data_IF_283790520879
#
_entry.id   IF_283790520879
#
_cell.length_a   1.000
_cell.length_b   1.000
_cell.length_c   1.000
_cell.angle_alpha   90.00
_cell.angle_beta   90.00
_cell.angle_gamma   90.00
#
_symmetry.space_group_name_H-M   'P 1'
#
loop_
_entity.id
_entity.type
_entity.pdbx_description
1 polymer ?
#
# COMPACT_ATOMS: atom_id res chain seq x y z
N UNK A 1 -38.69 13.77 -11.37
CA UNK A 1 -38.86 14.93 -10.40
C UNK A 1 -37.94 14.62 -9.22
N UNK A 2 -37.71 13.54 -8.82
CA UNK A 2 -36.52 13.44 -7.62
C UNK A 2 -35.16 13.32 -8.17
N UNK A 3 -34.84 13.05 -9.47
CA UNK A 3 -33.54 13.08 -9.77
C UNK A 3 -33.08 13.98 -10.03
N UNK A 4 -33.80 15.24 -10.60
CA UNK A 4 -33.35 16.29 -11.19
C UNK A 4 -33.68 17.17 -10.20
N UNK A 5 -34.01 16.86 -8.80
CA UNK A 5 -34.30 17.75 -7.77
C UNK A 5 -33.30 17.35 -7.25
N UNK A 6 -32.34 16.28 -6.81
CA UNK A 6 -31.34 16.26 -6.49
C UNK A 6 -29.51 16.42 -7.03
N UNK A 7 -29.68 15.95 -8.42
CA UNK A 7 -28.51 17.16 -9.36
C UNK A 7 -28.93 18.01 -9.31
N UNK A 8 -30.16 19.33 -9.06
CA UNK A 8 -30.17 20.64 -9.02
C UNK A 8 -29.22 21.23 -7.47
N UNK A 9 -29.87 20.53 -6.56
CA UNK A 9 -29.27 20.09 -5.17
C UNK A 9 -27.51 20.09 -5.15
N UNK A 10 -27.26 19.20 -5.90
CA UNK A 10 -26.00 18.98 -5.90
C UNK A 10 -25.06 19.70 -6.75
N UNK A 11 -25.64 20.43 -7.40
CA UNK A 11 -25.18 21.65 -8.55
C UNK A 11 -24.71 22.54 -7.59
N UNK A 12 -26.08 22.84 -6.72
CA UNK A 12 -25.82 24.56 -6.17
C UNK A 12 -24.91 24.04 -4.76
N UNK A 13 -24.75 22.93 -4.47
CA UNK A 13 -24.27 22.79 -3.18
C UNK A 13 -22.79 22.44 -3.48
N UNK A 14 -22.32 22.57 -4.66
CA UNK A 14 -21.10 22.24 -5.26
C UNK A 14 -20.52 23.18 -5.84
N UNK A 15 -21.69 24.73 -6.10
CA UNK A 15 -20.75 26.14 -6.26
C UNK A 15 -21.03 26.88 -5.62
N UNK A 16 -21.67 26.55 -4.23
CA UNK A 16 -21.23 26.71 -2.47
C UNK A 16 -20.17 26.59 -2.00
N UNK A 17 -19.85 25.49 -2.29
CA UNK A 17 -18.78 24.79 -1.59
C UNK A 17 -17.52 25.24 -2.55
N UNK A 18 -17.10 25.34 -4.29
CA UNK A 18 -16.13 26.03 -4.51
C UNK A 18 -15.85 27.10 -3.96
N UNK A 19 -16.52 27.85 -3.04
CA UNK A 19 -16.66 29.51 -3.42
C UNK A 19 -15.72 29.77 -1.63
N UNK A 20 -15.32 28.22 -0.66
CA UNK A 20 -15.09 27.65 0.42
C UNK A 20 -13.67 27.50 0.20
N UNK A 21 -12.28 27.98 0.64
CA UNK A 21 -10.92 27.69 0.08
C UNK A 21 -10.69 26.05 0.50
N UNK A 22 -11.45 25.63 1.04
CA UNK A 22 -11.43 23.98 2.14
C UNK A 22 -12.04 22.99 1.32
N UNK A 23 -13.15 23.23 0.28
CA UNK A 23 -13.98 22.64 -0.20
C UNK A 23 -14.02 22.47 -1.88
N UNK A 24 -13.85 21.51 -2.28
CA UNK A 24 -14.24 21.13 -3.65
C UNK A 24 -14.55 19.26 -3.93
N UNK A 25 -15.39 19.34 -4.72
CA UNK A 25 -15.91 18.16 -5.18
C UNK A 25 -16.36 17.04 -3.98
N UNK A 26 -17.42 17.80 -2.91
CA UNK A 26 -17.33 16.76 -1.79
C UNK A 26 -16.31 15.90 -0.91
N UNK A 27 -14.79 17.08 -1.17
CA UNK A 27 -14.15 16.77 -0.16
C UNK A 27 -14.07 17.73 0.70
N UNK A 28 -13.90 17.69 1.94
CA UNK A 28 -13.50 19.06 2.92
C UNK A 28 -12.29 18.84 3.89
N UNK A 29 -11.46 19.85 3.95
CA UNK A 29 -10.91 19.95 4.68
C UNK A 29 -11.03 20.71 6.40
N UNK A 30 -10.94 20.14 7.35
CA UNK A 30 -11.68 20.71 8.35
C UNK A 30 -11.24 20.00 9.42
N UNK A 31 -10.98 21.18 10.35
CA UNK A 31 -11.03 21.49 12.25
C UNK A 31 -11.97 20.62 12.63
N UNK A 32 -12.04 20.30 14.27
CA UNK A 32 -13.36 19.78 14.62
C UNK A 32 -14.15 20.89 15.15
N UNK A 33 -13.60 21.99 15.24
CA UNK A 33 -14.61 23.54 15.06
C UNK A 33 -15.32 23.60 14.03
N UNK A 34 -14.47 23.53 12.66
CA UNK A 34 -15.00 24.14 11.43
C UNK A 34 -16.19 22.60 11.04
N UNK A 35 -15.89 21.58 11.45
CA UNK A 35 -16.34 20.37 10.99
C UNK A 35 -17.89 20.14 11.56
N UNK A 36 -18.24 20.99 13.20
CA UNK A 36 -19.01 21.00 14.27
C UNK A 36 -19.82 21.86 13.12
N UNK A 37 -19.99 23.21 12.63
CA UNK A 37 -20.10 23.93 12.13
C UNK A 37 -20.86 23.52 10.73
N UNK A 38 -20.20 22.80 10.19
CA UNK A 38 -20.34 22.63 8.55
C UNK A 38 -21.48 22.25 8.56
N UNK A 39 -22.39 22.86 7.77
CA UNK A 39 -23.92 22.90 7.57
C UNK A 39 -24.18 21.71 6.54
N UNK A 40 -23.22 21.34 5.71
CA UNK A 40 -23.40 20.81 4.48
C UNK A 40 -22.66 18.69 4.84
N UNK A 41 -22.30 18.49 5.70
CA UNK A 41 -21.83 17.15 6.46
C UNK A 41 -22.49 16.08 5.66
N UNK A 42 -23.89 16.25 5.72
CA UNK A 42 -24.74 15.32 4.49
C UNK A 42 -24.33 14.93 3.06
N UNK A 43 -23.67 15.71 2.25
CA UNK A 43 -22.53 15.74 1.02
C UNK A 43 -21.62 15.41 1.02
N UNK A 44 -20.72 15.10 2.05
CA UNK A 44 -19.35 14.83 1.97
C UNK A 44 -19.32 13.23 1.86
N UNK A 45 -18.24 12.94 0.81
CA UNK A 45 -17.80 11.39 0.68
C UNK A 45 -16.21 11.11 0.76
N UNK A 46 -15.59 12.26 0.84
CA UNK A 46 -14.18 12.66 1.95
C UNK A 46 -13.88 13.91 2.73
N UNK A 47 -13.59 13.35 3.76
CA UNK A 47 -13.34 14.09 4.93
C UNK A 47 -11.87 14.30 5.40
N UNK A 48 -10.86 15.33 4.89
CA UNK A 48 -9.90 15.34 6.24
C UNK A 48 -9.93 16.10 7.13
N UNK A 49 -9.80 15.66 8.46
CA UNK A 49 -10.00 15.91 9.64
C UNK A 49 -8.98 16.49 10.19
N UNK A 50 -8.68 17.32 10.67
CA UNK A 50 -7.52 18.03 11.41
C UNK A 50 -7.76 18.11 12.59
N UNK A 51 -6.79 17.59 13.52
CA UNK A 51 -6.63 17.44 14.89
C UNK A 51 -6.80 15.98 15.15
N UNK A 52 -7.37 15.77 16.89
CA UNK A 52 -6.62 14.49 17.60
C UNK A 52 -7.83 14.12 17.96
N UNK A 53 -9.40 14.37 17.94
CA UNK A 53 -10.59 14.09 18.29
C UNK A 53 -11.33 14.16 16.83
N UNK A 54 -12.06 12.66 17.49
CA UNK A 54 -13.24 12.27 15.95
C UNK A 54 -14.37 12.29 16.62
N UNK A 55 -15.20 12.88 15.91
CA UNK A 55 -16.83 13.26 16.24
C UNK A 55 -17.48 11.69 16.59
N UNK A 56 -18.52 10.92 16.90
CA UNK A 56 -18.84 10.37 17.79
C UNK A 56 -19.51 9.42 16.19
N UNK A 57 -18.88 7.77 15.72
CA UNK A 57 -19.49 7.66 15.03
C UNK A 57 -20.80 7.55 14.00
N UNK A 58 -22.12 8.02 14.57
CA UNK A 58 -23.13 8.55 13.92
C UNK A 58 -23.40 9.75 13.45
N UNK A 59 -22.31 10.95 13.90
CA UNK A 59 -22.19 12.36 13.65
C UNK A 59 -21.04 12.09 12.13
N UNK A 60 -20.76 11.30 11.97
CA UNK A 60 -20.07 11.42 10.44
C UNK A 60 -21.08 11.21 9.49
N UNK A 61 -20.51 11.99 8.11
CA UNK A 61 -21.24 12.04 7.15
C UNK A 61 -22.25 10.39 6.72
N UNK A 62 -23.52 10.04 6.17
CA UNK A 62 -23.81 9.23 6.02
C UNK A 62 -23.38 8.20 4.35
N UNK A 63 -22.67 9.37 3.23
CA UNK A 63 -21.74 8.88 2.67
C UNK A 63 -20.44 8.92 2.54
N UNK A 64 -20.19 8.94 3.82
CA UNK A 64 -18.15 9.35 3.99
C UNK A 64 -17.88 8.09 3.35
N UNK A 65 -16.85 7.92 2.56
CA UNK A 65 -16.15 6.31 2.54
C UNK A 65 -14.85 6.92 2.57
N UNK A 66 -14.26 8.01 2.19
CA UNK A 66 -12.67 8.15 2.64
C UNK A 66 -12.62 8.77 3.92
N UNK A 67 -11.31 8.79 4.52
CA UNK A 67 -11.07 9.44 5.75
C UNK A 67 -9.93 9.75 6.06
N UNK A 68 -9.41 11.11 5.98
CA UNK A 68 -7.96 11.35 6.44
C UNK A 68 -7.63 11.87 7.79
N UNK A 69 -6.32 11.49 8.32
CA UNK A 69 -6.57 11.77 9.74
C UNK A 69 -4.95 12.65 9.95
N UNK A 70 -4.74 13.39 9.28
CA UNK A 70 -3.08 14.04 9.60
C UNK A 70 -2.44 13.82 10.24
N UNK A 71 -3.25 14.52 11.82
CA UNK A 71 -2.57 14.67 13.09
C UNK A 71 -3.06 13.78 14.32
N UNK A 72 -4.12 12.70 13.94
CA UNK A 72 -4.32 11.65 14.75
C UNK A 72 -3.42 10.61 15.35
N UNK A 73 -3.52 11.03 16.63
CA UNK A 73 -2.60 10.16 17.54
C UNK A 73 -2.67 9.44 18.70
N UNK A 74 -4.40 9.62 19.10
CA UNK A 74 -5.24 8.98 19.82
C UNK A 74 -5.42 7.50 19.67
N UNK A 75 -5.55 6.66 20.63
CA UNK A 75 -5.72 5.35 20.54
C UNK A 75 -7.25 5.27 19.92
N UNK A 76 -7.34 4.50 18.67
CA UNK A 76 -9.00 4.14 18.49
C UNK A 76 -9.66 2.77 19.00
N UNK A 77 -10.99 3.17 18.88
CA UNK A 77 -11.79 2.30 20.28
C UNK A 77 -13.23 1.59 18.69
N UNK A 78 -13.42 0.41 19.03
CA UNK A 78 -14.65 0.13 17.81
C UNK A 78 -15.54 0.41 17.66
N UNK A 79 -16.37 2.07 18.55
CA UNK A 79 -16.92 2.70 17.98
C UNK A 79 -16.95 3.70 17.15
N UNK A 80 -15.48 4.21 17.05
CA UNK A 80 -15.45 5.69 16.47
C UNK A 80 -15.25 5.93 15.08
N UNK A 81 -15.61 4.64 14.19
CA UNK A 81 -15.53 4.93 13.00
C UNK A 81 -16.75 4.10 12.17
N UNK A 82 -17.48 4.75 11.23
CA UNK A 82 -18.36 4.38 10.79
C UNK A 82 -18.04 3.31 9.10
N UNK A 83 -19.13 2.15 9.25
CA UNK A 83 -18.85 0.84 8.39
C UNK A 83 -19.39 1.96 7.13
N UNK A 84 -19.34 2.93 6.77
CA UNK A 84 -19.31 4.00 5.31
C UNK A 84 -18.01 4.25 5.03
N UNK A 85 -16.98 3.86 5.51
CA UNK A 85 -15.19 4.31 5.25
C UNK A 85 -14.73 3.21 4.36
N UNK A 86 -14.54 3.27 3.26
CA UNK A 86 -13.44 2.36 2.36
C UNK A 86 -11.86 2.34 2.53
N UNK A 87 -11.79 4.04 2.63
CA UNK A 87 -10.75 4.45 2.70
C UNK A 87 -10.14 5.08 3.75
N UNK A 88 -8.82 4.68 4.33
CA UNK A 88 -8.46 5.47 5.66
C UNK A 88 -7.20 5.47 5.96
N UNK A 89 -6.38 6.78 5.87
CA UNK A 89 -5.56 7.25 5.87
C UNK A 89 -5.08 8.00 7.41
N UNK A 90 -3.89 7.37 7.74
CA UNK A 90 -3.07 8.22 8.98
C UNK A 90 -2.27 9.01 8.34
N UNK A 91 -2.09 10.34 9.45
CA UNK A 91 -0.96 10.68 9.33
C UNK A 91 0.49 10.41 9.90
N UNK A 92 1.56 11.21 10.23
CA UNK A 92 2.77 10.98 10.99
C UNK A 92 2.24 10.80 12.36
N UNK A 93 1.46 11.38 12.91
CA UNK A 93 1.67 11.14 14.23
C UNK A 93 1.25 9.93 14.92
N UNK A 94 0.16 8.95 13.92
CA UNK A 94 -0.62 7.84 14.43
C UNK A 94 0.83 6.69 14.64
N UNK A 95 0.55 6.26 15.98
CA UNK A 95 1.77 4.99 16.79
C UNK A 95 1.18 4.08 17.39
N UNK A 96 -0.17 4.13 17.28
CA UNK A 96 -0.69 3.79 18.53
C UNK A 96 -1.40 2.17 18.10
N UNK A 97 -1.21 0.97 18.92
CA UNK A 97 -2.18 -0.50 18.79
C UNK A 97 -3.30 -0.24 18.08
N UNK A 98 -3.45 -0.96 17.29
CA UNK A 98 -5.14 -1.05 16.99
C UNK A 98 -5.65 -2.37 17.29
N UNK A 99 -6.69 -2.55 18.14
CA UNK A 99 -6.68 -3.69 18.36
C UNK A 99 -8.11 -4.53 17.32
N UNK A 100 -8.41 -5.59 17.39
CA UNK A 100 -9.32 -6.26 16.65
C UNK A 100 -10.47 -5.58 16.50
N UNK A 101 -11.09 -5.51 15.60
CA UNK A 101 -12.64 -4.74 15.44
C UNK A 101 -12.98 -3.51 15.34
N UNK A 102 -11.66 -2.65 15.71
CA UNK A 102 -11.10 -1.30 15.68
C UNK A 102 -11.48 -0.73 14.31
N UNK A 103 -10.97 -1.57 13.02
CA UNK A 103 -11.06 -1.16 11.95
C UNK A 103 -12.70 -1.16 11.17
N UNK A 104 -13.52 -0.66 10.38
CA UNK A 104 -14.76 -0.83 9.61
C UNK A 104 -14.36 -2.08 8.83
N UNK A 105 -15.46 -2.81 9.00
CA UNK A 105 -15.24 -3.60 8.31
C UNK A 105 -16.05 -3.33 6.83
N UNK A 106 -15.83 -2.34 6.64
CA UNK A 106 -16.19 -2.06 4.82
C UNK A 106 -14.71 -1.48 4.04
N UNK A 107 -13.74 -1.20 5.11
CA UNK A 107 -12.48 -0.68 4.67
C UNK A 107 -11.74 -2.06 3.68
N UNK A 108 -11.42 -0.92 2.96
CA UNK A 108 -10.70 -1.74 1.38
C UNK A 108 -9.35 -1.16 1.30
N UNK A 109 -8.72 -0.29 1.62
CA UNK A 109 -7.51 0.89 1.64
C UNK A 109 -7.23 1.51 3.30
N UNK A 110 -6.42 1.20 3.64
CA UNK A 110 -5.77 1.26 4.48
C UNK A 110 -3.96 1.57 4.36
N UNK A 111 -4.15 2.79 4.95
CA UNK A 111 -2.29 3.50 4.59
C UNK A 111 -2.29 4.33 6.17
N UNK A 112 -1.14 3.55 6.47
CA UNK A 112 -0.59 3.83 8.03
C UNK A 112 0.75 4.60 7.54
N UNK A 113 1.01 5.86 8.41
CA UNK A 113 2.16 6.78 6.94
C UNK A 113 3.14 6.85 8.39
N UNK A 114 3.92 7.89 8.35
CA UNK A 114 5.27 7.51 8.86
C UNK A 114 6.13 7.15 10.16
N UNK A 115 4.94 7.46 11.12
CA UNK A 115 5.26 6.80 12.58
C UNK A 115 4.95 5.56 12.95
N UNK A 116 3.92 4.75 12.42
CA UNK A 116 3.67 4.02 12.80
C UNK A 116 4.52 2.48 12.93
N UNK A 117 4.87 2.46 14.05
CA UNK A 117 5.57 1.14 13.66
C UNK A 117 5.10 -0.03 15.41
N UNK A 118 4.09 -0.45 14.97
CA UNK A 118 3.16 -1.05 16.12
C UNK A 118 2.90 -2.74 15.35
N UNK A 119 2.82 -3.41 16.35
CA UNK A 119 2.42 -5.09 15.55
C UNK A 119 1.16 -4.57 15.47
N UNK A 120 0.94 -5.47 14.63
CA UNK A 120 -0.73 -5.70 13.64
C UNK A 120 -0.73 -7.21 14.86
N UNK A 121 -1.40 -7.10 14.88
CA UNK A 121 -2.15 -8.53 15.74
C UNK A 121 -3.22 -9.02 14.65
N UNK A 122 -3.07 -10.62 14.98
CA UNK A 122 -3.97 -11.12 13.88
C UNK A 122 -5.78 -10.78 13.90
N UNK A 123 -6.70 -10.51 13.07
CA UNK A 123 -8.11 -9.94 12.79
C UNK A 123 -8.39 -8.85 13.66
N UNK A 124 -6.88 -7.94 13.12
CA UNK A 124 -6.78 -6.66 13.22
C UNK A 124 -7.36 -5.84 11.98
N UNK A 125 -6.75 -6.61 10.83
CA UNK A 125 -7.00 -5.96 9.36
C UNK A 125 -8.59 -7.00 9.08
N UNK A 126 -9.28 -5.91 8.56
CA UNK A 126 -10.95 -6.79 8.00
C UNK A 126 -10.57 -7.31 6.51
N UNK A 127 -11.22 -7.95 6.56
CA UNK A 127 -11.16 -9.29 5.61
C UNK A 127 -12.00 -8.64 4.00
N UNK A 128 -12.59 -7.67 4.02
CA UNK A 128 -12.97 -6.78 2.98
C UNK A 128 -11.80 -5.91 2.72
N UNK A 129 -10.11 -5.53 3.26
CA UNK A 129 -8.85 -4.88 2.83
C UNK A 129 -8.41 -5.54 1.95
N UNK A 130 -7.98 -4.90 0.59
CA UNK A 130 -7.46 -5.30 -0.36
C UNK A 130 -6.50 -4.25 -0.97
N UNK A 131 -6.19 -2.92 0.09
CA UNK A 131 -4.80 -2.49 -0.13
C UNK A 131 -3.97 -2.03 1.10
N UNK A 132 -2.73 -2.31 1.62
CA UNK A 132 -2.32 -2.15 2.77
C UNK A 132 -1.15 -1.60 2.19
N UNK A 133 -1.05 0.03 2.98
CA UNK A 133 0.49 0.91 2.74
C UNK A 133 0.92 1.04 4.38
N UNK A 134 2.02 0.19 4.29
CA UNK A 134 2.66 0.85 5.96
C UNK A 134 3.91 1.56 5.35
N UNK A 135 4.40 2.46 6.96
CA UNK A 135 4.84 3.73 7.06
C UNK A 135 6.28 3.53 6.81
N UNK A 136 6.83 4.64 6.87
CA UNK A 136 8.26 5.10 6.71
C UNK A 136 8.91 3.90 7.98
N UNK A 137 8.66 4.31 9.07
CA UNK A 137 9.26 3.86 10.26
C UNK A 137 8.59 2.45 10.81
N UNK A 138 7.72 1.63 9.73
CA UNK A 138 6.77 0.45 9.97
C UNK A 138 8.33 -1.12 9.84
N UNK A 139 8.56 -1.25 11.00
CA UNK A 139 10.24 -2.36 11.06
C UNK A 139 9.52 -3.55 12.27
N UNK A 140 8.29 -3.89 12.58
CA UNK A 140 7.98 -5.01 13.29
C UNK A 140 7.65 -6.40 12.08
N UNK A 141 7.77 -7.47 12.62
CA UNK A 141 7.69 -8.79 12.26
C UNK A 141 5.94 -9.01 11.69
N UNK A 142 5.75 -9.21 10.56
CA UNK A 142 4.20 -9.70 10.30
C UNK A 142 4.48 -11.27 10.55
N UNK A 143 3.48 -11.11 10.96
CA UNK A 143 3.31 -13.23 10.99
C UNK A 143 2.30 -14.11 10.33
N UNK A 144 2.17 -14.78 10.14
CA UNK A 144 1.52 -15.74 9.31
C UNK A 144 0.28 -15.41 9.89
N UNK A 145 -0.87 -15.54 9.01
CA UNK A 145 -2.48 -15.42 9.11
C UNK A 145 -2.51 -13.46 10.09
N UNK A 146 -1.89 -12.41 9.72
CA UNK A 146 -2.00 -11.46 10.13
C UNK A 146 -2.31 -10.62 9.40
N UNK A 147 -2.37 -10.84 8.06
CA UNK A 147 -2.86 -10.44 6.72
C UNK A 147 -4.17 -10.77 5.86
N UNK A 148 -5.22 -10.12 5.96
CA UNK A 148 -6.26 -11.09 5.47
C UNK A 148 -6.22 -11.44 3.98
N UNK A 149 -6.55 -12.50 3.64
CA UNK A 149 -6.43 -13.56 2.51
C UNK A 149 -6.83 -12.26 1.40
N UNK A 150 -8.44 -11.05 1.58
CA UNK A 150 -8.75 -10.17 0.40
C UNK A 150 -7.18 -9.51 -0.20
N UNK A 151 -6.31 -9.41 0.62
CA UNK A 151 -5.22 -8.26 -0.08
C UNK A 151 -4.91 -8.40 -0.88
N UNK A 152 -4.64 -7.63 -2.21
CA UNK A 152 -3.94 -8.03 -3.29
C UNK A 152 -3.01 -6.74 -3.78
N UNK A 153 -2.68 -5.47 -2.53
CA UNK A 153 -1.70 -5.07 -2.86
C UNK A 153 -1.05 -4.67 -1.27
N UNK A 154 -0.08 -4.76 -1.17
CA UNK A 154 1.24 -4.56 -0.01
C UNK A 154 1.94 -4.04 -0.50
N UNK A 155 2.52 -2.77 0.24
CA UNK A 155 3.45 -1.89 0.28
C UNK A 155 4.00 -1.84 1.69
N UNK A 156 5.52 -2.36 1.76
CA UNK A 156 6.02 -1.51 2.59
C UNK A 156 6.87 -0.38 2.80
N UNK A 157 7.02 0.76 3.20
CA UNK A 157 7.74 2.02 2.96
C UNK A 157 9.20 2.16 2.53
N UNK A 158 9.57 2.11 3.71
CA UNK A 158 11.38 2.53 4.35
C UNK A 158 12.03 1.66 5.23
N UNK A 159 11.50 1.29 6.29
CA UNK A 159 12.56 1.00 7.44
C UNK A 159 11.90 -0.77 7.42
N UNK A 160 11.09 -1.39 6.90
CA UNK A 160 10.90 -2.69 7.25
C UNK A 160 11.82 -3.52 6.29
N UNK A 161 12.66 -4.84 7.19
CA UNK A 161 13.98 -5.50 6.91
C UNK A 161 13.54 -6.74 7.90
N UNK A 162 13.26 -7.57 7.42
CA UNK A 162 12.41 -8.83 8.27
C UNK A 162 12.36 -9.69 6.85
N UNK A 163 12.73 -10.73 7.41
CA UNK A 163 12.90 -12.13 6.84
C UNK A 163 11.13 -12.23 6.55
N UNK A 164 10.51 -12.29 4.91
CA UNK A 164 9.45 -12.79 5.22
C UNK A 164 9.08 -14.47 5.11
N UNK A 165 8.65 -14.90 5.78
CA UNK A 165 8.31 -16.35 6.23
C UNK A 165 7.49 -16.83 5.26
N UNK A 166 7.14 -18.34 4.66
CA UNK A 166 5.99 -18.72 4.18
C UNK A 166 5.08 -19.25 4.86
N UNK A 167 3.85 -18.87 3.76
CA UNK A 167 2.35 -18.48 4.41
C UNK A 167 2.24 -16.63 5.33
N UNK A 168 3.08 -15.97 4.95
CA UNK A 168 3.08 -14.90 5.84
C UNK A 168 2.22 -14.25 4.54
N UNK A 169 2.71 -14.05 3.35
CA UNK A 169 1.60 -13.12 2.50
C UNK A 169 0.66 -14.20 1.95
N UNK A 170 -0.33 -13.57 1.95
CA UNK A 170 -2.25 -14.36 1.57
C UNK A 170 -2.00 -14.68 -0.10
N UNK A 171 -2.53 -15.46 -0.27
CA UNK A 171 -2.45 -16.37 -1.72
C UNK A 171 -2.99 -15.64 -2.89
N UNK A 172 -3.65 -14.57 -2.25
CA UNK A 172 -4.22 -13.65 -3.51
C UNK A 172 -3.48 -12.21 -3.62
N UNK A 173 -2.42 -12.22 -3.29
CA UNK A 173 -1.12 -11.05 -3.41
C UNK A 173 -0.78 -10.88 -4.60
N UNK A 174 -1.16 -9.69 -5.52
CA UNK A 174 -0.52 -9.39 -7.14
C UNK A 174 0.38 -8.35 -6.84
N UNK A 175 0.28 -7.62 -6.28
CA UNK A 175 1.48 -6.58 -6.14
C UNK A 175 2.05 -6.23 -4.26
N UNK A 176 3.44 -6.66 -4.64
CA UNK A 176 4.15 -6.63 -3.51
C UNK A 176 5.28 -5.63 -3.74
N UNK A 177 5.37 -4.58 -2.65
CA UNK A 177 6.61 -3.51 -2.87
C UNK A 177 8.03 -3.60 -1.20
N UNK A 178 8.45 -3.74 -1.51
CA UNK A 178 9.42 -3.76 -0.27
C UNK A 178 10.06 -2.52 -0.27
N UNK A 179 10.47 -1.90 1.14
CA UNK A 179 10.89 -0.03 1.56
C UNK A 179 12.55 -0.77 1.34
N UNK A 180 12.26 1.01 1.39
CA UNK A 180 14.39 1.46 0.99
C UNK A 180 15.36 -0.06 1.42
N UNK A 181 15.02 -0.07 3.09
CA UNK A 181 16.38 -0.94 3.76
C UNK A 181 15.97 -2.05 3.38
N UNK A 182 14.63 -3.05 2.62
CA UNK A 182 14.53 -3.87 2.62
C UNK A 182 15.81 -5.30 2.11
N UNK A 183 16.70 -5.66 2.68
CA UNK A 183 17.70 -6.48 2.26
C UNK A 183 18.06 -7.81 2.47
N UNK A 184 17.13 -8.69 2.70
CA UNK A 184 17.01 -9.57 3.19
C UNK A 184 16.57 -11.02 2.18
N UNK A 185 16.99 -12.44 2.87
CA UNK A 185 16.94 -13.43 1.63
C UNK A 185 15.48 -13.40 1.51
N UNK A 186 15.12 -13.75 -0.13
CA UNK A 186 13.87 -14.43 -0.23
C UNK A 186 13.95 -16.18 -0.01
N UNK A 187 12.76 -16.51 1.10
CA UNK A 187 12.75 -17.66 0.47
C UNK A 187 11.94 -18.69 0.13
N UNK A 188 12.14 -19.80 -0.47
CA UNK A 188 11.19 -20.74 -0.96
C UNK A 188 9.77 -20.68 -0.46
N UNK A 189 9.09 -20.55 -1.15
CA UNK A 189 7.58 -20.26 -0.81
C UNK A 189 6.61 -18.89 0.38
N UNK A 190 7.92 -18.31 0.03
CA UNK A 190 7.58 -16.96 1.02
C UNK A 190 6.89 -16.03 0.15
N UNK A 191 7.01 -16.40 -1.12
CA UNK A 191 6.54 -15.26 -2.42
C UNK A 191 5.38 -16.23 -2.85
N UNK A 192 3.81 -16.05 -3.09
CA UNK A 192 2.29 -16.44 -3.52
C UNK A 192 3.04 -16.22 -4.76
N UNK A 193 1.77 -17.31 -5.49
CA UNK A 193 1.88 -18.08 -7.04
C UNK A 193 1.12 -16.73 -7.57
N UNK A 194 0.57 -15.67 -7.00
CA UNK A 194 -0.87 -15.06 -7.26
C UNK A 194 0.22 -13.90 -8.13
N UNK A 195 1.63 -13.83 -7.70
CA UNK A 195 1.93 -12.41 -7.24
C UNK A 195 2.11 -12.12 -8.72
N UNK A 196 2.14 -11.14 -9.51
CA UNK A 196 2.24 -10.67 -10.84
C UNK A 196 3.54 -9.17 -10.83
N UNK A 197 3.57 -8.71 -9.77
CA UNK A 197 4.10 -7.34 -9.45
C UNK A 197 5.26 -7.55 -8.36
N UNK A 198 6.52 -7.53 -8.30
CA UNK A 198 7.16 -7.41 -7.47
C UNK A 198 8.66 -6.30 -7.49
N UNK A 199 8.29 -5.40 -6.37
CA UNK A 199 9.39 -5.00 -6.33
C UNK A 199 10.43 -4.42 -5.17
N UNK A 200 11.52 -4.98 -5.79
CA UNK A 200 12.32 -4.98 -4.33
C UNK A 200 13.02 -3.24 -3.84
N UNK A 201 13.24 -2.64 -2.55
CA UNK A 201 13.53 -1.35 -2.50
C UNK A 201 15.04 -1.03 -2.12
N UNK A 202 15.63 0.11 -2.22
CA UNK A 202 16.62 1.04 -2.91
C UNK A 202 17.91 -0.12 -2.11
N UNK A 203 18.21 -1.19 -1.25
CA UNK A 203 19.13 -1.94 -0.27
C UNK A 203 19.27 -2.87 -0.41
N UNK A 204 18.14 -3.53 -1.62
CA UNK A 204 17.74 -5.16 -2.17
C UNK A 204 19.42 -5.19 -2.64
N UNK A 205 20.23 -6.07 -2.11
CA UNK A 205 21.40 -6.79 -2.99
C UNK A 205 21.79 -8.12 -2.36
N UNK A 206 20.33 -9.08 -2.70
CA UNK A 206 20.91 -10.80 -2.17
C UNK A 206 20.41 -11.43 -3.02
N UNK A 207 20.96 -12.44 -3.22
CA UNK A 207 20.96 -13.77 -4.11
C UNK A 207 19.64 -14.21 -4.56
N UNK A 208 19.16 -14.34 -5.37
CA UNK A 208 17.70 -14.95 -5.74
C UNK A 208 17.89 -15.93 -6.70
N UNK A 209 17.92 -17.04 -6.06
CA UNK A 209 17.58 -18.78 -6.64
C UNK A 209 16.81 -18.63 -6.98
N UNK A 210 17.30 -19.51 -8.15
CA UNK A 210 16.37 -20.28 -9.27
C UNK A 210 15.15 -21.11 -8.55
N UNK A 211 13.84 -21.12 -8.94
CA UNK A 211 12.75 -21.56 -8.42
C UNK A 211 12.22 -20.82 -7.43
N UNK A 212 12.68 -19.39 -7.01
CA UNK A 212 12.38 -18.51 -5.82
C UNK A 212 10.96 -17.63 -6.25
N UNK A 213 10.86 -17.09 -7.52
CA UNK A 213 10.17 -15.86 -8.31
C UNK A 213 8.98 -17.12 -8.66
N UNK A 214 7.63 -16.52 -8.30
CA UNK A 214 6.48 -17.28 -8.57
C UNK A 214 6.64 -16.95 -10.10
N UNK A 215 5.97 -18.43 -10.84
CA UNK A 215 5.14 -18.51 -11.86
C UNK A 215 4.83 -17.40 -12.90
N UNK A 216 4.38 -16.82 -12.48
CA UNK A 216 2.81 -15.65 -12.74
C UNK A 216 3.79 -14.26 -12.77
N UNK A 217 4.49 -13.94 -12.46
CA UNK A 217 5.15 -12.90 -12.34
C UNK A 217 5.68 -12.16 -13.46
N UNK A 218 5.00 -10.99 -13.67
CA UNK A 218 5.32 -10.11 -15.14
C UNK A 218 6.05 -8.88 -14.67
N UNK A 219 6.06 -8.67 -14.01
CA UNK A 219 6.81 -7.30 -13.84
C UNK A 219 8.07 -7.73 -12.23
N UNK A 220 9.48 -7.54 -12.54
CA UNK A 220 10.13 -7.56 -11.22
C UNK A 220 11.14 -6.63 -11.38
N UNK A 221 10.97 -5.40 -10.44
CA UNK A 221 12.43 -4.17 -10.16
C UNK A 221 13.04 -4.49 -9.15
N UNK A 222 14.18 -4.67 -9.44
CA UNK A 222 15.11 -4.97 -8.67
C UNK A 222 15.99 -3.42 -7.72
N UNK A 223 16.11 -3.81 -6.74
CA UNK A 223 16.71 -2.59 -5.96
C UNK A 223 17.69 -1.56 -6.24
N UNK A 224 18.24 -0.65 -5.67
CA UNK A 224 19.06 0.35 -6.64
C UNK A 224 20.60 -0.20 -6.37
N UNK A 225 20.61 -1.02 -4.97
CA UNK A 225 22.06 -1.26 -5.11
C UNK A 225 22.44 -2.85 -5.16
N UNK A 226 21.04 -3.56 -6.14
CA UNK A 226 21.22 -4.60 -6.23
C UNK A 226 22.71 -4.97 -7.40
N UNK A 227 23.39 -5.71 -7.19
CA UNK A 227 24.95 -6.42 -8.08
C UNK A 227 25.10 -7.51 -7.92
N UNK A 228 24.08 -8.36 -7.79
CA UNK A 228 24.21 -10.08 -7.68
C UNK A 228 24.23 -11.07 -9.18
N UNK A 229 24.87 -11.41 -9.57
CA UNK A 229 24.85 -12.48 -10.73
C UNK A 229 23.43 -13.00 -10.72
N UNK A 230 22.72 -12.76 -11.93
CA UNK A 230 21.43 -13.48 -12.34
C UNK A 230 21.48 -14.57 -12.63
N UNK A 231 21.66 -15.72 -12.20
CA UNK A 231 21.53 -17.47 -13.65
C UNK A 231 20.53 -17.82 -14.23
N UNK A 232 20.80 -18.38 -14.89
CA UNK A 232 19.70 -19.74 -15.77
C UNK A 232 18.26 -19.83 -14.83
N UNK A 233 17.53 -19.40 -15.38
CA UNK A 233 16.31 -20.29 -14.05
C UNK A 233 15.90 -19.83 -13.16
N UNK A 234 16.51 -18.56 -12.79
CA UNK A 234 16.08 -17.95 -11.94
C UNK A 234 14.85 -16.73 -12.39
N UNK A 235 14.60 -16.28 -13.27
CA UNK A 235 13.72 -15.35 -13.95
C UNK A 235 12.26 -16.13 -14.37
N UNK A 236 11.25 -16.47 -14.30
CA UNK A 236 9.95 -16.69 -14.42
C UNK A 236 9.69 -16.54 -15.93
N UNK A 237 9.42 -17.73 -16.74
CA UNK A 237 9.05 -17.55 -18.17
C UNK A 237 7.88 -16.48 -18.54
N UNK A 238 7.01 -15.82 -17.90
CA UNK A 238 5.79 -14.79 -17.76
C UNK A 238 6.27 -13.41 -17.44
N UNK A 239 7.71 -13.13 -17.25
CA UNK A 239 8.12 -11.91 -17.13
C UNK A 239 7.92 -11.09 -18.39
N UNK A 240 7.57 -10.02 -18.38
CA UNK A 240 8.15 -9.30 -19.92
C UNK A 240 8.95 -7.82 -19.59
N UNK A 241 8.31 -7.17 -17.90
CA UNK A 241 8.82 -6.47 -17.86
C UNK A 241 10.62 -6.91 -16.19
N UNK A 242 12.12 -6.82 -17.26
CA UNK A 242 12.64 -6.52 -15.96
C UNK A 242 13.66 -4.96 -15.60
N UNK A 243 13.32 -4.40 -14.45
CA UNK A 243 14.12 -3.63 -13.90
C UNK A 243 15.61 -3.56 -12.89
N UNK A 244 16.97 -3.74 -13.55
CA UNK A 244 17.83 -3.71 -13.09
C UNK A 244 18.02 -2.26 -12.08
N UNK A 245 18.50 -2.35 -11.11
CA UNK A 245 19.40 -1.42 -10.28
C UNK A 245 20.08 -0.33 -10.92
N UNK A 246 20.67 0.62 -10.10
CA UNK A 246 21.40 1.63 -10.80
C UNK A 246 22.76 1.11 -11.12
N UNK A 247 23.50 0.45 -9.57
CA UNK A 247 24.49 -0.27 -9.05
C UNK A 247 24.81 -1.75 -10.07
N UNK A 248 23.56 -2.14 -10.81
CA UNK A 248 24.28 -3.41 -11.63
C UNK A 248 25.44 -3.40 -12.36
N UNK A 249 26.10 -4.39 -12.26
CA UNK A 249 27.39 -3.77 -13.26
C UNK A 249 27.84 -5.50 -13.05
N UNK A 250 26.93 -6.91 -13.31
CA UNK A 250 27.46 -8.10 -13.40
C UNK A 250 27.05 -8.59 -14.80
N UNK A 251 27.64 -9.41 -15.11
CA UNK A 251 27.78 -10.08 -16.85
C UNK A 251 25.66 -11.02 -16.82
N UNK A 252 25.85 -10.95 -17.57
CA UNK A 252 24.00 -11.41 -17.51
C UNK A 252 24.11 -12.89 -18.18
N UNK A 253 24.51 -14.00 -17.58
CA UNK A 253 24.89 -15.76 -18.60
C UNK A 253 24.00 -15.59 -19.63
N UNK A 254 24.15 -16.20 -20.79
CA UNK A 254 23.26 -17.00 -21.84
C UNK A 254 22.32 -17.35 -21.49
N UNK A 255 21.00 -17.44 -21.41
CA UNK A 255 19.83 -18.60 -21.01
C UNK A 255 19.49 -17.66 -20.21
N UNK A 256 19.69 -16.53 -19.00
CA UNK A 256 19.26 -15.55 -17.98
C UNK A 256 17.74 -15.05 -18.47
N UNK A 257 17.72 -14.31 -19.78
CA UNK A 257 16.68 -13.38 -19.71
C UNK A 257 15.51 -14.68 -20.42
N UNK A 258 13.96 -14.48 -20.13
CA UNK A 258 13.51 -15.41 -20.82
C UNK A 258 12.90 -14.83 -21.84
N UNK A 259 12.57 -15.60 -23.16
CA UNK A 259 11.49 -15.17 -24.48
C UNK A 259 10.54 -13.98 -24.24
N UNK A 260 9.71 -14.57 -23.00
CA UNK A 260 8.67 -13.36 -23.19
C UNK A 260 9.26 -11.73 -23.14
N UNK A 261 9.98 -11.32 -22.49
CA UNK A 261 10.89 -10.33 -21.92
C UNK A 261 10.56 -9.30 -23.15
N UNK A 262 10.41 -8.04 -22.79
CA UNK A 262 9.47 -6.88 -23.78
C UNK A 262 10.07 -5.55 -22.93
N UNK A 263 10.29 -5.84 -22.23
CA UNK A 263 10.84 -4.45 -21.40
C UNK A 263 12.09 -5.00 -20.73
N UNK A 264 13.17 -4.10 -20.82
CA UNK A 264 14.62 -4.47 -20.22
C UNK A 264 14.78 -3.23 -20.10
N UNK A 265 15.60 -3.06 -18.89
CA UNK A 265 15.83 -1.59 -18.37
C UNK A 265 17.02 -1.80 -17.28
N UNK A 266 18.06 -0.78 -18.03
CA UNK A 266 19.40 -0.86 -17.35
C UNK A 266 19.66 0.26 -16.91
N UNK A 267 20.18 0.53 -15.84
CA UNK A 267 21.11 1.81 -15.60
C UNK A 267 22.01 1.95 -16.36
N UNK A 268 22.29 3.88 -16.42
CA UNK A 268 23.17 4.56 -17.78
C UNK A 268 24.67 4.27 -17.20
N UNK A 269 24.77 3.62 -15.50
CA UNK A 269 25.73 3.19 -15.23
C UNK A 269 26.47 1.69 -15.80
N UNK A 270 25.84 1.17 -16.14
CA UNK A 270 26.17 -0.54 -16.67
C UNK A 270 26.85 -0.34 -18.26
N UNK A 271 28.19 -0.91 -17.55
CA UNK A 271 29.17 -1.39 -18.51
C UNK A 271 29.96 -2.69 -18.87
N UNK A 272 29.28 -3.25 -17.92
CA UNK A 272 29.54 -4.87 -18.96
C UNK A 272 28.69 -5.23 -19.79
N UNK A 273 28.98 -5.00 -21.29
CA UNK A 273 28.43 -5.31 -22.13
C UNK A 273 28.09 -6.55 -22.14
N UNK A 274 26.98 -7.00 -22.70
CA UNK A 274 26.16 -8.55 -23.08
C UNK A 274 27.39 -9.14 -23.89
N UNK A 275 28.08 -10.30 -23.57
CA UNK A 275 28.31 -11.38 -24.29
C UNK A 275 26.79 -12.22 -25.26
N UNK A 276 26.17 -11.64 -25.55
CA UNK A 276 25.53 -11.93 -26.50
C UNK A 276 25.71 -12.63 -27.99
N UNK A 277 26.31 -13.62 -27.87
CA UNK A 277 26.52 -15.05 -29.25
C UNK A 277 25.26 -16.30 -29.08
#
# INVERSE_FOLDING_TARGET
>A
MNELLLSLINFSVKEELKNSSNISDSVAHLDKSQYDKFKYKSYLTTLSLFGDTLPDKNEFPPFLTSLYLPYFSKKLTPTNLPNTITTLTFGDNFNQVVLPGTLPNSLTTLTLVSDFNKVVLPGTLPNSLTTLTFGHRFNQVVSPITLPNSLTQLTFSHNYNHIVLPYTLPDNLTTLTFGHYFNQVVLPGSLPNSLTTLTFGFGFNQVVQPGILPNNLTTLRLGYSFNQVVLPDTLPNSLTTLIFGQRFNQVVPPGTLPNSLTILIFSHEFENLFDIQ
#
